data_IF_077026755028
#
_entry.id   IF_077026755028
#
_cell.length_a   1.000
_cell.length_b   1.000
_cell.length_c   1.000
_cell.angle_alpha   90.00
_cell.angle_beta   90.00
_cell.angle_gamma   90.00
#
_symmetry.space_group_name_H-M   'P 1'
#
loop_
_entity.id
_entity.type
_entity.pdbx_description
1 polymer ?
#
# COMPACT_ATOMS: atom_id res chain seq x y z
N UNK A 1 -5.03 9.20 -6.49
CA UNK A 1 -6.55 8.98 -6.93
C UNK A 1 -6.74 10.44 -7.81
N UNK A 2 -7.85 10.27 -8.43
CA UNK A 2 -8.45 11.53 -10.05
C UNK A 2 -7.59 10.70 -10.97
N UNK A 3 -8.44 10.59 -12.07
CA UNK A 3 -8.72 9.97 -13.35
C UNK A 3 -10.09 8.06 -12.60
N UNK A 4 -9.44 7.02 -13.55
CA UNK A 4 -10.35 6.04 -13.38
C UNK A 4 -10.06 5.11 -12.14
N UNK A 5 -8.98 5.61 -11.74
CA UNK A 5 -7.92 4.62 -10.75
C UNK A 5 -7.96 5.35 -9.66
N UNK A 6 -7.79 4.82 -8.14
CA UNK A 6 -7.23 5.39 -7.19
C UNK A 6 -5.79 5.37 -7.01
N UNK A 7 -5.12 3.84 -7.10
CA UNK A 7 -3.79 3.52 -7.57
C UNK A 7 -3.42 2.46 -8.30
N UNK A 8 -2.44 2.71 -8.84
CA UNK A 8 -2.03 1.07 -9.88
C UNK A 8 -1.05 0.69 -9.01
N UNK A 9 -0.29 1.03 -7.69
CA UNK A 9 0.32 0.22 -6.65
C UNK A 9 2.22 1.19 -7.56
N UNK A 10 2.99 0.09 -6.67
CA UNK A 10 4.87 0.38 -6.73
C UNK A 10 4.36 0.37 -8.42
N UNK A 11 5.69 1.25 -8.83
CA UNK A 11 6.32 2.01 -10.29
C UNK A 11 6.83 0.59 -10.22
N UNK A 12 7.29 -0.32 -11.47
CA UNK A 12 8.09 -1.80 -11.44
C UNK A 12 8.83 -1.34 -12.56
N UNK A 13 9.09 -0.12 -13.28
CA UNK A 13 9.66 0.41 -14.58
C UNK A 13 11.21 -0.25 -14.34
N UNK A 14 12.08 -0.68 -15.52
CA UNK A 14 13.30 -1.00 -15.57
C UNK A 14 14.47 -0.46 -14.70
N UNK A 15 13.98 0.90 -14.85
CA UNK A 15 15.30 2.00 -13.60
C UNK A 15 14.91 2.41 -12.70
N UNK A 16 14.23 1.49 -12.03
CA UNK A 16 14.45 1.39 -10.53
C UNK A 16 15.00 -0.37 -10.10
N UNK A 17 15.17 -0.87 -10.93
CA UNK A 17 15.99 -1.57 -10.56
C UNK A 17 17.71 -1.71 -10.88
N UNK A 18 17.73 -1.08 -11.81
CA UNK A 18 18.85 -0.56 -12.52
C UNK A 18 20.09 0.59 -11.63
N UNK A 19 18.86 1.42 -10.97
CA UNK A 19 19.42 2.55 -10.05
C UNK A 19 20.59 2.74 -8.79
N UNK A 20 20.74 1.17 -8.68
CA UNK A 20 21.22 1.19 -7.07
C UNK A 20 22.28 1.26 -7.16
N UNK A 21 23.22 1.74 -6.83
CA UNK A 21 24.89 1.17 -6.31
C UNK A 21 24.66 1.05 -5.02
N UNK A 22 25.12 -0.07 -4.83
CA UNK A 22 24.72 -1.31 -3.64
C UNK A 22 25.98 -0.91 -2.75
N UNK A 23 26.44 0.03 -2.92
CA UNK A 23 27.58 0.32 -1.79
C UNK A 23 27.19 1.04 -0.78
N UNK A 24 25.80 1.71 -0.79
CA UNK A 24 24.87 2.53 0.38
C UNK A 24 23.32 2.14 0.56
N UNK A 25 23.30 1.08 0.84
CA UNK A 25 22.13 0.09 1.25
C UNK A 25 21.56 1.13 2.62
N UNK A 26 21.34 2.23 2.97
CA UNK A 26 20.58 2.40 3.82
C UNK A 26 19.15 1.92 4.12
N UNK A 27 18.75 0.56 4.66
CA UNK A 27 18.13 -0.91 4.68
C UNK A 27 16.95 0.38 5.43
N UNK A 28 17.13 1.34 5.59
CA UNK A 28 15.99 2.28 6.55
C UNK A 28 15.20 3.18 5.27
N UNK A 29 15.55 3.24 3.81
CA UNK A 29 15.06 4.34 3.08
C UNK A 29 13.60 3.62 1.75
N UNK A 30 13.20 2.42 2.42
CA UNK A 30 12.26 1.72 1.67
C UNK A 30 10.55 1.21 2.22
N UNK A 31 10.18 2.58 1.81
CA UNK A 31 8.19 2.37 3.06
C UNK A 31 8.10 2.83 4.36
N UNK A 32 9.25 2.42 5.15
CA UNK A 32 9.35 2.14 6.34
C UNK A 32 8.67 4.15 7.09
N UNK A 33 9.42 4.95 6.74
CA UNK A 33 9.42 6.55 7.37
C UNK A 33 7.75 6.48 6.88
N UNK A 34 6.93 6.23 6.05
CA UNK A 34 5.74 6.86 5.35
C UNK A 34 4.87 5.96 6.25
N UNK A 35 5.08 4.55 6.52
CA UNK A 35 4.43 3.46 7.07
C UNK A 35 4.18 4.09 8.98
N UNK A 36 5.38 4.82 9.17
CA UNK A 36 5.44 5.16 10.43
C UNK A 36 4.31 6.28 10.76
N UNK A 37 4.91 7.01 9.71
CA UNK A 37 4.04 8.20 9.84
C UNK A 37 2.53 8.04 9.89
N UNK A 38 2.01 7.32 8.89
CA UNK A 38 0.59 7.05 9.10
C UNK A 38 0.29 6.26 10.12
N UNK A 39 0.59 5.28 10.69
CA UNK A 39 0.59 4.64 12.19
C UNK A 39 0.46 5.51 13.04
N UNK A 40 1.78 6.59 13.33
CA UNK A 40 1.63 7.57 14.70
C UNK A 40 0.66 8.77 14.14
N UNK A 41 -0.21 8.99 13.39
CA UNK A 41 -0.26 10.29 12.67
C UNK A 41 -1.69 10.15 14.06
N UNK A 42 -2.21 11.85 14.46
CA UNK A 42 -2.48 11.69 15.84
C UNK A 42 -4.22 12.07 15.03
N UNK A 43 -4.34 12.42 13.52
CA UNK A 43 -5.51 13.52 13.62
C UNK A 43 -6.30 11.91 12.70
N UNK A 44 -7.95 12.22 12.51
CA UNK A 44 -8.78 11.07 11.62
C UNK A 44 -7.61 11.25 10.63
N UNK A 45 -7.76 10.14 9.49
CA UNK A 45 -7.47 9.90 8.29
C UNK A 45 -8.92 9.34 7.96
N UNK A 46 -9.38 10.35 6.66
CA UNK A 46 -10.64 9.43 5.42
C UNK A 46 -9.71 9.34 4.30
N UNK A 47 -10.14 8.30 3.50
CA UNK A 47 -9.55 7.42 2.27
C UNK A 47 -10.75 8.16 1.17
N UNK A 48 -10.52 9.12 0.22
CA UNK A 48 -11.44 8.91 -1.09
C UNK A 48 -11.06 7.99 -1.72
N UNK A 49 -12.00 7.13 -2.11
CA UNK A 49 -11.56 5.92 -3.07
C UNK A 49 -12.34 5.85 -4.80
N UNK A 50 -11.44 6.72 -5.67
CA UNK A 50 -12.41 7.11 -6.94
C UNK A 50 -12.66 5.69 -8.06
N UNK A 51 -11.83 4.78 -7.57
CA UNK A 51 -11.69 3.24 -8.49
C UNK A 51 -10.42 2.93 -8.06
N UNK A 52 -9.87 1.75 -8.72
CA UNK A 52 -9.00 0.67 -8.29
C UNK A 52 -8.11 1.12 -7.36
N UNK A 53 -7.61 0.37 -6.44
CA UNK A 53 -6.36 0.55 -5.79
C UNK A 53 -5.51 -0.62 -5.48
N UNK A 54 -4.13 -0.50 -6.36
CA UNK A 54 -3.47 -1.98 -5.85
C UNK A 54 -2.34 -2.02 -5.47
N UNK A 55 -2.02 -3.01 -4.79
CA UNK A 55 -0.93 -3.23 -3.65
C UNK A 55 -0.42 -2.32 -2.76
N UNK A 56 0.44 -1.10 -3.39
CA UNK A 56 1.03 -0.37 -1.94
C UNK A 56 -0.12 0.69 -1.60
N UNK A 57 -0.72 0.88 -2.90
CA UNK A 57 -2.04 2.32 -2.94
C UNK A 57 -3.23 1.62 -2.04
N UNK A 58 -3.14 -0.07 -2.11
CA UNK A 58 -4.18 -0.37 -1.06
C UNK A 58 -4.27 -0.62 0.66
N UNK A 59 -2.85 -1.08 0.66
CA UNK A 59 -2.14 -1.43 2.01
C UNK A 59 -1.89 -0.58 2.35
N UNK A 60 -1.57 1.19 2.43
CA UNK A 60 -1.78 2.53 2.82
C UNK A 60 -3.06 2.79 3.48
N UNK A 61 -4.22 2.36 2.45
CA UNK A 61 -5.25 2.76 2.66
C UNK A 61 -6.03 2.04 4.09
N UNK A 62 -5.15 0.81 4.36
CA UNK A 62 -5.90 -0.01 5.55
C UNK A 62 -5.33 0.84 6.83
N UNK A 63 -4.64 1.78 6.59
CA UNK A 63 -4.11 2.44 7.65
C UNK A 63 -4.67 3.37 8.26
N UNK A 64 -5.87 4.00 7.57
CA UNK A 64 -6.69 5.03 7.28
C UNK A 64 -7.85 4.62 8.59
N UNK A 65 -8.83 5.53 9.12
CA UNK A 65 -9.68 5.58 9.86
C UNK A 65 -11.07 5.20 9.31
N UNK A 66 -11.23 5.93 7.97
CA UNK A 66 -12.44 5.63 7.22
C UNK A 66 -12.31 5.71 5.99
N UNK A 67 -12.60 4.55 5.19
CA UNK A 67 -12.48 4.88 3.86
C UNK A 67 -14.33 5.36 3.26
N UNK A 68 -14.20 5.97 1.95
CA UNK A 68 -15.36 6.36 1.70
C UNK A 68 -15.06 6.29 -0.04
N UNK A 69 -16.07 4.76 -0.51
CA UNK A 69 -15.51 4.25 -1.49
C UNK A 69 -16.76 4.50 -2.69
N UNK A 70 -16.01 5.02 -3.91
CA UNK A 70 -17.37 5.13 -4.95
C UNK A 70 -17.55 3.19 -5.26
N UNK A 71 -18.54 2.79 -5.96
CA UNK A 71 -19.41 2.21 -6.68
C UNK A 71 -18.35 1.34 -7.58
N UNK A 72 -17.19 1.83 -8.20
CA UNK A 72 -16.53 1.28 -9.44
C UNK A 72 -15.03 1.09 -8.01
N UNK A 73 -15.01 1.08 -7.08
CA UNK A 73 -13.29 0.86 -6.65
C UNK A 73 -13.42 -0.77 -6.25
N UNK A 74 -12.62 -1.15 -6.13
CA UNK A 74 -12.06 -2.69 -6.20
C UNK A 74 -10.53 -2.34 -5.40
N UNK A 75 -10.00 -3.34 -4.77
CA UNK A 75 -8.53 -3.74 -4.15
C UNK A 75 -8.41 -4.72 -4.21
N UNK A 76 -7.11 -4.79 -4.85
CA UNK A 76 -6.30 -5.66 -5.11
C UNK A 76 -4.84 -6.15 -4.87
N UNK A 77 -4.60 -6.74 -3.97
CA UNK A 77 -3.11 -6.81 -3.66
C UNK A 77 -2.55 -8.27 -4.00
N UNK A 78 -1.90 -8.38 -5.05
CA UNK A 78 -1.32 -9.10 -6.11
C UNK A 78 -0.14 -9.65 -5.49
N UNK A 79 0.20 -9.58 -4.26
CA UNK A 79 1.96 -10.06 -3.44
C UNK A 79 2.32 -10.93 -4.15
N UNK A 80 1.41 -12.08 -4.23
CA UNK A 80 1.81 -13.94 -4.18
C UNK A 80 2.59 -13.92 -5.60
N UNK A 81 1.69 -13.33 -6.71
CA UNK A 81 1.34 -13.38 -8.18
C UNK A 81 2.73 -12.87 -8.86
N UNK A 82 2.96 -11.62 -7.78
CA UNK A 82 4.01 -10.89 -8.22
C UNK A 82 6.06 -11.45 -7.81
N UNK A 83 5.22 -12.61 -7.16
CA UNK A 83 6.33 -13.07 -6.11
C UNK A 83 7.00 -12.28 -4.92
N UNK A 84 6.40 -11.48 -4.68
CA UNK A 84 6.65 -10.28 -3.43
C UNK A 84 6.19 -10.28 -2.07
N UNK A 85 6.72 -10.59 -1.04
CA UNK A 85 6.56 -10.53 0.31
C UNK A 85 5.11 -9.37 0.67
N UNK A 86 4.41 -9.88 1.39
CA UNK A 86 3.19 -8.59 1.52
C UNK A 86 3.89 -6.98 2.28
N UNK A 87 3.83 -6.37 1.93
CA UNK A 87 3.99 -4.96 2.42
C UNK A 87 3.19 -3.79 2.89
N UNK A 88 3.69 -2.57 3.80
CA UNK A 88 2.82 -1.92 4.20
C UNK A 88 1.92 -2.52 5.26
N UNK A 89 2.57 -3.15 6.16
CA UNK A 89 1.97 -4.29 7.72
C UNK A 89 1.11 -4.78 7.26
N UNK A 90 0.86 -5.23 6.22
CA UNK A 90 -0.77 -5.99 5.79
C UNK A 90 -0.75 -7.15 6.00
N UNK A 91 0.67 -8.34 5.65
CA UNK A 91 0.12 -9.10 7.03
C UNK A 91 -0.43 -9.59 8.26
N UNK A 92 0.22 -8.19 8.82
CA UNK A 92 -0.61 -8.35 10.51
C UNK A 92 -1.60 -8.09 10.30
N UNK A 93 -1.71 -6.38 9.24
CA UNK A 93 -3.11 -5.60 9.83
C UNK A 93 -4.34 -6.28 9.26
N UNK A 94 -4.24 -6.69 8.08
CA UNK A 94 -5.48 -7.77 7.83
C UNK A 94 -5.84 -8.61 7.93
N UNK A 95 -4.89 -9.62 8.89
CA UNK A 95 -5.75 -10.66 9.83
C UNK A 95 -6.54 -10.16 10.30
N UNK A 96 -5.88 -8.86 11.05
CA UNK A 96 -6.85 -8.05 12.62
C UNK A 96 -8.11 -7.38 12.01
N UNK A 97 -8.57 -6.77 10.84
CA UNK A 97 -9.69 -6.19 10.74
C UNK A 97 -10.21 -6.69 9.39
N UNK A 98 -9.81 -8.00 8.99
CA UNK A 98 -11.00 -8.99 8.05
C UNK A 98 -10.79 -10.66 8.63
N UNK A 99 -10.19 -10.52 9.80
CA UNK A 99 -10.01 -11.80 10.22
C UNK A 99 -9.01 -12.90 9.53
N UNK A 100 -9.34 -14.43 10.18
CA UNK A 100 -8.43 -15.50 9.50
C UNK A 100 -9.15 -15.89 8.64
N UNK A 101 -8.94 -16.66 7.27
CA UNK A 101 -9.88 -17.73 6.93
C UNK A 101 -10.70 -18.73 7.45
N UNK A 102 -11.68 -18.77 7.32
CA UNK A 102 -12.53 -19.92 8.15
C UNK A 102 -12.04 -21.53 7.13
#
# INVERSE_FOLDING_TARGET
GAGDFYSSGNDFSYKEFTSTDHSNIDIELGFSPIIRRLINHKKVLIGLVNGPAIGFGCTTLALFDYLVCSDSAYFLIPFSSLGMTPEGVSSALFERIMGTSN
#
